data_IF_884280991455
#
_entry.id   IF_884280991455
#
_cell.length_a   1.000
_cell.length_b   1.000
_cell.length_c   1.000
_cell.angle_alpha   90.00
_cell.angle_beta   90.00
_cell.angle_gamma   90.00
#
_symmetry.space_group_name_H-M   'P 1'
#
loop_
_entity.id
_entity.type
_entity.pdbx_description
1 polymer ?
#
# COMPACT_ATOMS: atom_id res chain seq x y z
N UNK A 1 -18.26 17.80 6.26
CA UNK A 1 -18.05 16.48 7.03
C UNK A 1 -18.56 15.81 6.45
N UNK A 2 -20.05 15.72 5.69
CA UNK A 2 -20.81 14.79 5.16
C UNK A 2 -20.70 13.80 3.58
N UNK A 3 -19.95 14.72 2.71
CA UNK A 3 -19.68 13.34 1.58
C UNK A 3 -18.27 12.72 1.42
N UNK A 4 -17.89 12.88 2.52
CA UNK A 4 -16.55 11.68 2.94
C UNK A 4 -17.51 9.79 3.47
N UNK A 5 -18.90 10.11 3.51
CA UNK A 5 -19.11 8.99 3.79
C UNK A 5 -19.89 8.14 2.81
N UNK A 6 -20.32 9.02 2.00
CA UNK A 6 -21.17 8.03 0.36
C UNK A 6 -19.65 7.89 -0.15
N UNK A 7 -18.64 7.23 -0.05
CA UNK A 7 -17.34 6.91 -0.51
C UNK A 7 -17.12 5.45 0.02
N UNK A 8 -17.76 5.01 1.44
CA UNK A 8 -17.46 4.35 2.20
C UNK A 8 -18.47 2.89 1.42
N UNK A 9 -19.34 3.18 0.55
CA UNK A 9 -20.15 1.76 0.04
C UNK A 9 -20.18 1.81 -1.55
N UNK A 10 -18.77 2.19 -2.28
CA UNK A 10 -19.33 2.20 -3.75
C UNK A 10 -18.63 1.00 -3.69
N UNK A 11 -17.59 0.34 -3.20
CA UNK A 11 -16.88 -1.07 -3.66
C UNK A 11 -17.25 -2.04 -3.46
N UNK A 12 -17.69 -2.93 -4.03
CA UNK A 12 -17.60 -4.53 -3.31
C UNK A 12 -16.98 -4.80 -2.56
N UNK A 13 -17.48 -6.06 -2.03
CA UNK A 13 -16.31 -7.16 -1.11
C UNK A 13 -15.08 -7.40 -1.71
N UNK A 14 -15.50 -7.79 -3.20
CA UNK A 14 -14.42 -8.26 -3.96
C UNK A 14 -13.63 -7.21 -4.22
N UNK A 15 -13.84 -6.01 -4.58
CA UNK A 15 -13.19 -5.31 -5.00
C UNK A 15 -12.28 -4.77 -3.41
N UNK A 16 -13.05 -4.82 -2.06
CA UNK A 16 -11.66 -4.95 -1.08
C UNK A 16 -11.22 -5.63 -1.05
N UNK A 17 -11.26 -6.98 -0.86
CA UNK A 17 -10.60 -8.41 -0.87
C UNK A 17 -8.92 -8.28 -2.27
N UNK A 18 -9.42 -7.73 -3.17
CA UNK A 18 -8.81 -7.71 -4.39
C UNK A 18 -7.92 -6.29 -4.03
N UNK A 19 -8.18 -5.49 -3.38
CA UNK A 19 -6.69 -4.50 -2.73
C UNK A 19 -5.78 -4.61 -1.53
N UNK A 20 -6.89 -5.23 -0.56
CA UNK A 20 -6.04 -6.27 0.29
C UNK A 20 -5.33 -7.43 -0.37
N UNK A 21 -5.60 -8.06 -1.11
CA UNK A 21 -4.60 -8.99 -2.04
C UNK A 21 -3.13 -8.03 -2.45
N UNK A 22 -3.45 -7.38 -3.66
CA UNK A 22 -2.52 -6.16 -3.98
C UNK A 22 -1.95 -5.80 -2.83
N UNK A 23 -2.35 -5.14 -1.76
CA UNK A 23 -1.29 -4.40 -0.49
C UNK A 23 0.04 -6.13 -0.40
N UNK A 24 -1.08 -6.89 -0.12
CA UNK A 24 -0.41 -7.82 0.51
C UNK A 24 1.08 -8.35 -0.19
N UNK A 25 0.92 -8.18 -1.38
CA UNK A 25 1.88 -8.86 -2.90
C UNK A 25 2.76 -7.98 -2.90
N UNK A 26 2.30 -6.45 -2.64
CA UNK A 26 3.23 -5.45 -2.87
C UNK A 26 4.22 -5.38 -1.28
N UNK A 27 3.80 -5.24 -0.68
CA UNK A 27 4.18 -5.37 0.41
C UNK A 27 5.20 -5.96 0.79
N UNK A 28 4.83 -7.87 0.56
CA UNK A 28 5.86 -8.86 0.12
C UNK A 28 7.04 -8.56 -0.36
N UNK A 29 6.79 -7.99 -1.82
CA UNK A 29 8.04 -7.64 -3.07
C UNK A 29 8.89 -6.95 -1.95
N UNK A 30 7.78 -5.13 -1.13
CA UNK A 30 9.30 -5.01 -0.63
C UNK A 30 9.62 -5.15 0.21
N UNK A 31 9.21 -5.76 1.55
CA UNK A 31 9.73 -6.78 2.48
C UNK A 31 10.91 -7.74 2.19
N UNK A 32 10.91 -8.02 0.86
CA UNK A 32 12.05 -8.92 0.11
C UNK A 32 13.90 -8.17 -0.11
N UNK A 33 13.36 -6.82 -0.04
CA UNK A 33 14.49 -5.95 -0.59
C UNK A 33 15.30 -5.85 0.52
N UNK A 34 16.96 -5.67 0.31
CA UNK A 34 17.54 -5.51 1.09
C UNK A 34 17.96 -4.03 1.93
N UNK A 35 17.87 -4.10 3.14
CA UNK A 35 17.82 -2.74 4.06
C UNK A 35 18.48 -1.32 3.30
N UNK A 36 20.02 -1.87 2.66
CA UNK A 36 20.87 -0.99 2.05
C UNK A 36 20.07 -0.54 0.35
N UNK A 37 19.08 -1.14 0.19
CA UNK A 37 18.56 -0.79 -0.86
C UNK A 37 17.98 0.32 -0.53
N UNK A 38 16.30 -0.19 0.48
CA UNK A 38 15.43 0.78 0.88
C UNK A 38 16.51 1.98 1.00
N UNK A 39 17.30 2.21 1.65
CA UNK A 39 17.98 3.14 2.52
C UNK A 39 18.26 3.96 1.41
N UNK A 40 18.86 3.87 0.27
CA UNK A 40 18.90 4.44 -0.65
C UNK A 40 17.95 5.47 -1.45
N UNK A 41 16.97 5.42 -0.98
CA UNK A 41 15.28 5.70 -1.31
C UNK A 41 14.44 6.60 -0.05
N UNK A 42 14.64 6.87 0.39
CA UNK A 42 13.91 7.90 1.81
C UNK A 42 12.57 8.14 1.30
N UNK A 43 12.43 9.01 0.04
CA UNK A 43 11.28 9.09 -0.51
C UNK A 43 10.08 8.37 -0.64
N UNK A 44 10.38 7.31 -0.49
CA UNK A 44 9.60 5.87 -0.29
C UNK A 44 9.50 5.43 0.85
N UNK A 45 8.20 5.47 1.33
CA UNK A 45 7.70 4.78 2.73
C UNK A 45 7.33 2.77 2.76
N UNK A 46 8.75 2.63 2.91
CA UNK A 46 8.94 1.11 2.05
C UNK A 46 7.61 0.70 3.66
N UNK A 47 8.44 1.45 5.01
CA UNK A 47 8.36 0.56 6.58
C UNK A 47 6.42 0.78 6.37
N UNK A 48 5.70 1.71 5.96
CA UNK A 48 4.40 1.75 5.45
C UNK A 48 3.82 0.96 5.17
N UNK A 49 4.66 0.27 4.03
CA UNK A 49 3.62 -1.14 2.87
C UNK A 49 3.51 -2.69 3.80
N UNK A 50 5.45 -2.25 4.11
CA UNK A 50 5.60 -3.81 4.83
C UNK A 50 4.56 -3.88 6.30
N UNK A 51 4.15 -2.91 6.63
CA UNK A 51 3.23 -2.75 8.09
C UNK A 51 2.15 -3.32 7.61
N UNK A 52 1.62 -2.37 6.79
CA UNK A 52 0.28 -2.88 6.09
C UNK A 52 0.49 -4.42 5.39
N UNK A 53 1.51 -5.25 4.72
CA UNK A 53 1.10 -6.10 4.81
C UNK A 53 1.12 -7.34 6.08
N UNK A 54 1.59 -6.64 7.16
CA UNK A 54 1.97 -7.35 8.18
C UNK A 54 0.24 -7.39 8.80
N UNK A 55 -0.14 -6.41 8.76
CA UNK A 55 -1.57 -5.73 9.41
C UNK A 55 -2.45 -6.31 8.92
N UNK A 56 -2.59 -6.59 7.47
CA UNK A 56 -3.40 -7.25 6.78
C UNK A 56 -4.00 -8.91 6.81
N UNK A 57 -2.01 -9.10 6.27
CA UNK A 57 -2.14 -10.97 6.95
C UNK A 57 -2.77 -11.39 8.00
N UNK A 58 -3.21 -10.26 9.24
CA UNK A 58 -3.45 -10.93 10.49
C UNK A 58 -4.90 -10.83 10.60
N UNK A 59 -5.02 -9.73 10.72
CA UNK A 59 -6.75 -8.91 10.64
C UNK A 59 -7.55 -9.23 9.34
N UNK A 60 -8.74 -10.30 9.75
CA UNK A 60 -9.68 -10.84 8.86
C UNK A 60 -10.79 -9.69 9.31
N UNK A 61 -11.07 -9.35 10.49
CA UNK A 61 -11.97 -8.25 10.94
C UNK A 61 -11.61 -6.85 11.35
N UNK A 62 -11.81 -6.14 11.08
CA UNK A 62 -11.79 -4.41 10.91
C UNK A 62 -10.41 -3.75 10.47
N UNK A 63 -10.37 -4.79 9.06
CA UNK A 63 -9.35 -3.80 8.67
C UNK A 63 -9.98 -2.05 8.35
N UNK A 64 -9.23 -0.75 8.96
CA UNK A 64 -9.66 0.07 8.39
C UNK A 64 -9.29 0.73 6.96
N UNK A 65 -10.34 0.31 5.82
CA UNK A 65 -10.35 0.81 4.58
C UNK A 65 -10.38 2.18 4.36
N UNK A 66 -10.43 2.76 5.15
CA UNK A 66 -10.06 4.30 4.45
C UNK A 66 -8.41 4.54 4.71
N UNK A 67 -7.54 3.99 5.52
CA UNK A 67 -5.94 3.60 5.81
C UNK A 67 -5.86 2.98 4.38
N UNK A 68 -5.94 2.38 4.05
CA UNK A 68 -5.79 1.73 2.80
C UNK A 68 -6.15 2.86 1.29
N UNK A 69 -7.29 3.24 1.46
CA UNK A 69 -7.31 4.07 0.01
C UNK A 69 -6.65 5.48 0.33
N UNK A 70 -6.59 5.80 1.63
CA UNK A 70 -5.10 7.11 2.10
C UNK A 70 -4.02 6.88 1.44
N UNK A 71 -3.67 5.20 1.71
CA UNK A 71 -2.09 4.90 1.07
C UNK A 71 -2.44 4.87 -0.75
N UNK A 72 -3.45 4.48 -0.85
CA UNK A 72 -3.91 4.22 -2.66
C UNK A 72 -3.49 5.34 -3.64
N UNK A 73 -4.39 6.63 -2.87
CA UNK A 73 -4.18 7.92 -3.06
C UNK A 73 -2.89 8.91 -2.59
N UNK A 74 -2.14 8.49 -1.60
CA UNK A 74 -0.68 9.09 -0.94
C UNK A 74 0.40 8.43 -1.29
N UNK A 75 0.28 7.11 -0.87
CA UNK A 75 2.08 6.42 -1.06
C UNK A 75 2.27 5.80 -2.26
N UNK A 76 0.84 5.15 -2.72
CA UNK A 76 1.04 4.25 -4.10
C UNK A 76 1.64 5.06 -5.55
N UNK A 77 1.09 5.84 -5.52
CA UNK A 77 1.97 6.82 -6.90
C UNK A 77 3.25 7.36 -6.65
N UNK A 78 3.83 7.23 -5.17
CA UNK A 78 4.93 7.71 -5.05
C UNK A 78 5.83 6.55 -5.57
N UNK A 79 5.25 5.73 -4.38
CA UNK A 79 6.25 3.89 -5.26
C UNK A 79 6.52 4.32 -6.30
N UNK A 80 5.07 4.03 -7.09
CA UNK A 80 4.95 3.55 -8.67
C UNK A 80 6.30 5.01 -9.58
N UNK A 81 6.18 5.79 -8.90
CA UNK A 81 7.02 6.79 -10.12
C UNK A 81 8.40 6.53 -9.56
N UNK A 82 8.57 6.21 -8.20
CA UNK A 82 10.42 6.46 -7.98
C UNK A 82 10.66 5.26 -8.36
N UNK A 83 9.79 3.82 -8.02
CA UNK A 83 10.58 2.40 -8.70
C UNK A 83 10.57 2.59 -10.45
N UNK A 84 9.81 3.71 -11.23
CA UNK A 84 9.96 3.88 -12.66
C UNK A 84 11.24 4.36 -12.81
N UNK A 85 11.67 5.11 -11.89
CA UNK A 85 12.95 5.96 -12.39
C UNK A 85 13.64 5.06 -11.92
N UNK A 86 14.44 4.25 -10.30
CA UNK A 86 14.88 3.43 -10.34
C UNK A 86 15.14 2.19 -11.50
N UNK A 87 14.26 2.03 -12.40
CA UNK A 87 14.22 0.92 -13.22
C UNK A 87 15.25 1.95 -14.20
N UNK A 88 15.16 3.21 -14.79
CA UNK A 88 15.56 3.35 -15.90
C UNK A 88 17.47 3.83 -15.18
N UNK A 89 17.80 3.93 -14.33
CA UNK A 89 19.09 4.02 -13.97
C UNK A 89 19.72 2.90 -13.35
N UNK A 90 18.71 1.27 -13.93
CA UNK A 90 19.45 0.14 -13.70
C UNK A 90 19.54 -0.09 -15.25
#
# INVERSE_FOLDING_TARGET
MQEKSLYRNSKSIKDQDAIIRRFEIIGEAIKSLPEDFKNNYPNINFKGFEKARDFLSHVYFGVNVERLYLMIEKDLPILEREILKIKKEL
#
